data_IF_430305274407
#
_entry.id   IF_430305274407
#
_cell.length_a   1.000
_cell.length_b   1.000
_cell.length_c   1.000
_cell.angle_alpha   90.00
_cell.angle_beta   90.00
_cell.angle_gamma   90.00
#
_symmetry.space_group_name_H-M   'P 1'
#
loop_
_entity.id
_entity.type
_entity.pdbx_description
1 polymer ?
#
# COMPACT_ATOMS: atom_id res chain seq x y z
N UNK A 1 6.43 22.99 -2.41
CA UNK A 1 5.58 23.98 -1.41
C UNK A 1 5.60 25.10 -1.09
N UNK A 2 6.77 26.15 -1.51
CA UNK A 2 7.04 27.34 -1.26
C UNK A 2 5.75 28.61 -2.49
N UNK A 3 5.45 27.76 -2.94
CA UNK A 3 4.32 28.57 -3.91
C UNK A 3 3.07 28.61 -3.42
N UNK A 4 2.30 27.99 -2.49
CA UNK A 4 0.88 27.43 -2.18
C UNK A 4 0.94 28.56 -0.84
N UNK A 5 -0.29 29.18 -1.20
CA UNK A 5 -0.27 29.96 0.57
C UNK A 5 -1.22 28.96 1.05
N UNK A 6 -2.13 27.64 0.80
CA UNK A 6 -2.57 27.32 2.06
C UNK A 6 -2.74 26.12 2.03
N UNK A 7 -2.24 25.27 3.02
CA UNK A 7 -2.15 23.79 3.50
C UNK A 7 -3.18 22.91 3.69
N UNK A 8 -3.84 22.44 3.18
CA UNK A 8 -4.09 21.88 4.27
C UNK A 8 -3.51 19.14 3.93
N UNK A 9 -3.63 18.88 5.26
CA UNK A 9 -3.27 17.61 5.18
C UNK A 9 -4.00 16.80 5.60
N UNK A 10 -4.10 15.85 4.35
CA UNK A 10 -5.25 14.39 5.07
C UNK A 10 -4.01 13.53 4.79
N UNK A 11 -3.88 12.51 5.82
CA UNK A 11 -2.76 11.56 6.05
C UNK A 11 -3.02 10.53 6.69
N UNK A 12 -2.69 9.25 6.58
CA UNK A 12 -2.82 8.10 7.04
C UNK A 12 -1.77 7.41 8.17
N UNK A 13 -0.86 7.67 7.69
CA UNK A 13 0.39 7.43 8.01
C UNK A 13 1.05 8.09 9.47
N UNK A 14 2.12 7.10 10.10
CA UNK A 14 2.16 7.52 11.84
C UNK A 14 3.22 8.86 11.45
N UNK A 15 2.88 9.97 12.42
CA UNK A 15 3.57 11.18 12.12
C UNK A 15 5.09 10.74 12.60
N UNK A 16 6.13 11.53 11.28
CA UNK A 16 7.61 11.79 11.61
C UNK A 16 8.20 13.42 11.72
N UNK A 17 9.02 12.95 11.48
CA UNK A 17 9.78 14.62 11.95
C UNK A 17 9.81 15.29 10.99
N UNK A 18 9.93 15.25 9.71
CA UNK A 18 9.63 15.37 8.33
C UNK A 18 8.07 16.25 7.86
N UNK A 19 7.31 16.34 9.21
CA UNK A 19 6.23 16.69 8.69
C UNK A 19 5.76 18.15 8.18
N UNK A 20 5.06 18.75 7.31
CA UNK A 20 5.44 19.86 6.62
C UNK A 20 4.22 20.78 7.81
N UNK A 21 5.38 21.79 8.07
CA UNK A 21 5.29 22.61 8.88
C UNK A 21 3.86 23.80 8.49
N UNK A 22 2.87 24.37 9.67
CA UNK A 22 2.13 25.31 9.65
C UNK A 22 0.62 24.85 8.53
N UNK A 23 0.26 23.80 8.86
CA UNK A 23 -1.21 23.67 7.81
C UNK A 23 -2.11 24.22 8.27
N UNK A 24 -3.28 24.73 7.39
CA UNK A 24 -4.32 25.47 7.91
C UNK A 24 -4.94 24.37 8.69
N UNK A 25 -5.07 22.90 8.51
CA UNK A 25 -5.75 21.60 8.76
C UNK A 25 -4.42 21.00 8.71
N UNK A 26 -4.49 20.18 9.62
CA UNK A 26 -3.87 18.49 9.58
C UNK A 26 -4.71 17.78 9.93
N UNK A 27 -5.21 16.98 9.35
CA UNK A 27 -5.73 15.25 9.71
C UNK A 27 -4.66 14.21 9.49
N UNK A 28 -4.38 13.79 10.58
CA UNK A 28 -3.55 12.61 10.65
C UNK A 28 -4.39 11.65 11.41
N UNK A 29 -4.56 10.67 10.60
CA UNK A 29 -5.62 9.49 11.55
C UNK A 29 -4.87 8.01 10.92
N UNK A 30 -3.68 7.41 11.96
CA UNK A 30 -3.17 6.47 11.74
C UNK A 30 -3.67 5.27 11.70
N UNK A 31 -5.12 4.92 12.36
CA UNK A 31 -5.93 4.03 12.12
C UNK A 31 -6.87 3.67 10.90
N UNK A 32 -7.03 4.68 10.42
CA UNK A 32 -7.47 5.02 8.91
C UNK A 32 -6.79 3.83 7.83
N UNK A 33 -7.23 2.74 7.35
CA UNK A 33 -6.86 2.04 6.20
C UNK A 33 -6.43 3.03 5.36
N UNK A 34 -6.72 3.46 4.58
CA UNK A 34 -6.46 4.58 3.21
C UNK A 34 -6.72 6.06 3.82
N UNK A 35 -5.99 6.85 3.12
CA UNK A 35 -6.21 8.81 2.92
C UNK A 35 -7.58 8.53 1.97
N UNK A 36 -7.88 7.63 1.33
CA UNK A 36 -8.91 7.85 0.52
C UNK A 36 -10.51 7.30 1.29
N UNK A 37 -10.28 6.57 2.15
CA UNK A 37 -11.22 6.40 3.19
C UNK A 37 -11.40 7.55 4.08
N UNK A 38 -10.42 8.46 4.55
CA UNK A 38 -10.59 9.97 5.52
C UNK A 38 -11.22 10.81 4.21
N UNK A 39 -10.90 10.94 2.79
CA UNK A 39 -11.53 11.91 2.09
C UNK A 39 -13.07 10.96 1.74
N UNK A 40 -13.28 10.10 1.30
CA UNK A 40 -14.54 9.45 1.36
C UNK A 40 -15.24 9.27 2.44
N UNK A 41 -14.96 9.39 4.39
CA UNK A 41 -15.79 10.34 5.37
C UNK A 41 -16.03 11.10 4.77
N UNK A 42 -15.15 12.05 4.57
CA UNK A 42 -14.96 13.73 4.88
C UNK A 42 -16.13 14.04 3.66
N UNK A 43 -16.27 13.86 2.43
CA UNK A 43 -17.21 14.11 1.66
C UNK A 43 -18.38 13.91 1.80
N UNK A 44 -19.15 12.70 2.63
CA UNK A 44 -20.03 12.76 3.22
C UNK A 44 -20.97 13.53 3.79
N UNK A 45 -19.67 14.41 4.78
CA UNK A 45 -20.08 15.37 5.75
C UNK A 45 -19.93 17.08 5.49
N UNK A 46 -19.31 17.05 4.14
CA UNK A 46 -19.42 18.27 3.71
C UNK A 46 -21.09 18.82 3.07
N UNK A 47 -21.16 20.24 3.52
CA UNK A 47 -22.69 20.83 3.25
C UNK A 47 -22.99 21.15 1.96
N UNK A 48 -22.48 21.14 1.19
CA UNK A 48 -22.47 20.98 -0.89
C UNK A 48 -22.44 19.83 -1.30
N UNK A 49 -22.60 18.55 -0.45
CA UNK A 49 -22.43 17.26 -0.64
C UNK A 49 -21.87 16.75 -2.23
N UNK A 50 -20.28 17.62 -2.63
CA UNK A 50 -20.36 17.11 -3.64
C UNK A 50 -20.52 15.52 -4.18
N UNK A 51 -20.84 16.15 -5.49
CA UNK A 51 -20.89 14.57 -6.46
C UNK A 51 -19.62 14.44 -6.55
N UNK A 52 -19.28 13.06 -6.67
CA UNK A 52 -18.06 12.41 -7.10
C UNK A 52 -18.64 11.88 -8.59
N UNK A 53 -17.62 12.16 -9.71
CA UNK A 53 -17.48 11.34 -10.62
C UNK A 53 -17.10 10.24 -10.55
N UNK A 54 -18.04 9.16 -11.83
CA UNK A 54 -17.39 7.78 -11.72
C UNK A 54 -16.06 7.52 -11.68
N UNK A 55 -14.79 8.13 -12.16
CA UNK A 55 -13.50 8.04 -12.54
C UNK A 55 -12.97 8.67 -10.89
N UNK A 56 -13.23 9.32 -10.09
CA UNK A 56 -12.90 9.95 -8.87
C UNK A 56 -13.02 8.69 -8.09
N UNK A 57 -14.44 8.21 -8.17
CA UNK A 57 -14.62 7.20 -7.47
C UNK A 57 -14.24 6.01 -7.30
N UNK A 58 -13.72 5.56 -8.74
CA UNK A 58 -12.83 4.56 -9.29
C UNK A 58 -11.54 4.43 -8.84
N UNK A 59 -10.81 5.85 -8.83
CA UNK A 59 -9.50 6.09 -8.34
C UNK A 59 -9.50 5.90 -6.88
N UNK A 60 -9.95 6.43 -6.17
CA UNK A 60 -10.35 6.46 -4.81
C UNK A 60 -10.38 5.05 -4.29
N UNK A 61 -11.21 4.10 -4.74
CA UNK A 61 -11.08 2.96 -4.33
C UNK A 61 -10.43 1.94 -4.86
N UNK A 62 -9.78 2.24 -5.89
CA UNK A 62 -8.34 1.87 -6.13
C UNK A 62 -6.91 1.72 -5.44
N UNK A 63 -7.27 3.21 -4.67
CA UNK A 63 -6.58 3.68 -3.76
C UNK A 63 -6.87 2.87 -2.24
N UNK A 64 -7.43 2.59 -2.09
CA UNK A 64 -8.20 1.97 -1.05
C UNK A 64 -7.87 0.72 -1.09
N UNK A 65 -7.70 -0.37 -2.47
CA UNK A 65 -7.60 -1.37 -2.18
C UNK A 65 -5.90 -2.16 -2.41
N UNK A 66 -4.98 -0.43 -2.32
CA UNK A 66 -3.69 -0.98 -2.23
C UNK A 66 -3.11 -0.56 -1.39
N UNK A 67 -3.70 0.12 -0.55
CA UNK A 67 -3.36 0.84 1.15
C UNK A 67 -3.66 -0.54 1.84
N UNK A 68 -4.40 -1.17 1.43
CA UNK A 68 -5.63 -2.53 2.11
C UNK A 68 -5.34 -3.87 1.62
N UNK A 69 -3.98 -4.10 0.75
CA UNK A 69 -4.25 -4.92 -0.04
C UNK A 69 -5.29 -6.28 -0.14
N UNK A 70 -6.27 -5.35 -1.13
CA UNK A 70 -7.43 -5.90 -1.25
C UNK A 70 -8.35 -6.10 -0.34
N UNK A 71 -8.33 -5.37 0.58
CA UNK A 71 -9.22 -5.45 2.11
C UNK A 71 -8.81 -6.46 3.06
N UNK A 72 -7.28 -6.99 2.74
CA UNK A 72 -6.83 -7.83 3.81
C UNK A 72 -6.12 -7.16 5.36
N UNK A 73 -5.67 -6.14 4.33
CA UNK A 73 -4.99 -5.41 5.84
C UNK A 73 -5.39 -4.14 5.88
N UNK A 74 -5.59 -4.10 7.56
CA UNK A 74 -5.64 -2.51 8.34
C UNK A 74 -7.41 -2.61 7.59
N UNK A 75 -7.81 -3.23 7.24
CA UNK A 75 -9.44 -2.86 7.22
C UNK A 75 -10.24 -3.29 8.27
N UNK A 76 -11.35 -2.49 8.64
CA UNK A 76 -12.00 -1.85 9.82
C UNK A 76 -13.82 -1.71 9.06
N UNK A 77 -14.34 -1.61 9.79
CA UNK A 77 -16.00 -1.28 9.36
C UNK A 77 -15.95 0.44 8.57
N UNK A 78 -15.29 1.33 8.79
CA UNK A 78 -15.08 2.50 8.19
C UNK A 78 -14.77 2.23 6.99
N UNK A 79 -13.70 1.49 6.78
CA UNK A 79 -13.31 1.12 5.47
C UNK A 79 -14.50 0.51 4.58
N UNK A 80 -14.88 -0.13 4.79
CA UNK A 80 -16.12 -1.12 4.23
C UNK A 80 -17.54 -0.12 3.91
N UNK A 81 -17.85 1.12 4.78
CA UNK A 81 -18.30 2.03 4.84
C UNK A 81 -18.22 2.88 3.32
N UNK A 82 -16.57 3.60 3.70
CA UNK A 82 -15.85 3.88 2.71
C UNK A 82 -16.20 3.74 1.00
N UNK A 83 -15.97 2.01 1.19
CA UNK A 83 -16.14 1.33 -0.03
C UNK A 83 -17.79 0.96 -0.63
N UNK A 84 -18.39 1.23 0.24
CA UNK A 84 -19.58 1.14 -0.09
C UNK A 84 -20.51 2.70 -0.42
N UNK A 85 -19.74 4.28 -0.04
CA UNK A 85 -20.13 5.15 -0.60
C UNK A 85 -19.90 5.42 -1.84
N UNK A 86 -18.25 5.29 -2.19
CA UNK A 86 -17.52 5.04 -3.27
C UNK A 86 -18.41 4.24 -4.58
N UNK A 87 -18.39 2.86 -3.79
CA UNK A 87 -19.68 2.11 -4.84
C UNK A 87 -20.72 3.19 -5.34
N UNK A 88 -22.43 3.88 -4.25
CA UNK A 88 -23.05 4.14 -4.30
C UNK A 88 -22.45 5.49 -5.61
N UNK A 89 -21.21 6.12 -5.92
CA UNK A 89 -21.23 7.30 -6.00
C UNK A 89 -20.54 6.74 -7.91
N UNK A 90 -20.60 5.88 -7.77
CA UNK A 90 -20.62 5.40 -9.78
C UNK A 90 -18.83 4.20 -9.52
N UNK A 91 -18.61 3.91 -8.59
CA UNK A 91 -17.16 3.07 -8.86
C UNK A 91 -17.84 1.64 -9.44
N UNK A 92 -16.98 1.27 -10.47
CA UNK A 92 -17.12 0.41 -11.24
C UNK A 92 -16.21 -0.65 -10.92
N UNK A 93 -15.91 -1.95 -10.24
CA UNK A 93 -15.05 -2.44 -10.22
C UNK A 93 -14.24 -3.24 -11.04
N UNK A 94 -15.09 -3.41 -12.36
CA UNK A 94 -14.48 -4.02 -13.54
C UNK A 94 -13.23 -2.89 -14.01
N UNK A 95 -13.53 -1.41 -13.82
CA UNK A 95 -13.03 -0.28 -14.37
C UNK A 95 -11.58 0.00 -13.34
N UNK A 96 -11.97 -0.06 -11.86
CA UNK A 96 -10.84 -0.55 -10.85
C UNK A 96 -10.08 -1.54 -11.18
N UNK A 97 -10.70 -3.30 -11.43
CA UNK A 97 -9.53 -4.20 -11.71
C UNK A 97 -8.75 -3.59 -12.66
N UNK A 98 -9.14 -3.14 -13.93
CA UNK A 98 -8.42 -3.24 -14.92
C UNK A 98 -7.10 -1.69 -14.69
N UNK A 99 -7.63 -0.80 -13.80
CA UNK A 99 -6.28 0.04 -13.58
C UNK A 99 -5.32 -0.53 -12.91
N UNK A 100 -5.46 -2.07 -12.11
CA UNK A 100 -4.61 -2.11 -10.97
C UNK A 100 -3.92 -3.51 -12.20
N UNK A 101 -4.13 -3.30 -13.38
CA UNK A 101 -3.51 -4.92 -14.52
C UNK A 101 -2.20 -4.39 -14.66
N UNK A 102 -1.40 -5.36 -14.68
CA UNK A 102 0.30 -5.53 -14.79
C UNK A 102 1.05 -5.70 -15.98
N UNK A 103 1.53 -5.35 -17.08
CA UNK A 103 2.21 -6.11 -18.11
C UNK A 103 2.88 -7.47 -17.36
N UNK A 104 2.68 -8.59 -18.97
CA UNK A 104 3.03 -9.74 -18.54
C UNK A 104 4.68 -9.77 -18.21
N UNK A 105 5.40 -8.68 -18.02
CA UNK A 105 6.92 -8.98 -18.20
C UNK A 105 6.60 -9.05 -16.83
N UNK A 106 6.50 -7.50 -16.16
CA UNK A 106 6.11 -7.22 -14.46
C UNK A 106 5.56 -8.76 -13.97
N UNK A 107 4.33 -9.09 -14.42
CA UNK A 107 4.34 -10.81 -14.08
C UNK A 107 4.97 -12.11 -13.83
N UNK A 108 5.71 -12.05 -14.73
CA UNK A 108 6.86 -13.19 -14.66
C UNK A 108 8.01 -12.87 -14.07
N UNK A 109 8.39 -11.35 -14.06
CA UNK A 109 9.32 -11.31 -13.05
C UNK A 109 9.09 -11.92 -11.53
N UNK A 110 7.65 -11.52 -10.88
CA UNK A 110 7.24 -11.93 -9.50
C UNK A 110 6.96 -13.29 -9.64
N UNK A 111 6.28 -13.54 -10.86
CA UNK A 111 6.36 -14.95 -10.38
C UNK A 111 7.77 -15.77 -10.25
N UNK A 112 8.73 -15.62 -10.90
CA UNK A 112 9.62 -16.25 -10.98
C UNK A 112 10.46 -16.42 -9.75
N UNK A 113 10.42 -14.44 -9.34
CA UNK A 113 10.85 -14.17 -7.67
C UNK A 113 10.40 -15.22 -6.25
N UNK A 114 8.60 -15.20 -7.08
CA UNK A 114 8.28 -16.37 -5.67
C UNK A 114 8.58 -17.88 -5.79
N UNK A 115 9.20 -18.09 -7.44
CA UNK A 115 8.96 -19.52 -7.56
C UNK A 115 10.94 -20.07 -7.08
N UNK A 116 11.34 -19.08 -6.82
CA UNK A 116 12.91 -19.10 -6.59
C UNK A 116 13.18 -18.60 -5.23
N UNK A 117 11.96 -18.42 -4.51
CA UNK A 117 11.63 -17.89 -2.96
C UNK A 117 12.59 -19.44 -1.81
N UNK A 118 13.52 -19.27 -1.32
CA UNK A 118 14.07 -20.02 -0.45
C UNK A 118 13.02 -19.58 0.99
N UNK A 119 12.78 -21.01 1.44
CA UNK A 119 12.34 -21.41 2.71
C UNK A 119 13.14 -21.99 3.97
N UNK A 120 12.88 -20.97 5.03
CA UNK A 120 13.94 -21.45 6.19
C UNK A 120 13.37 -21.61 7.55
N UNK A 121 13.56 -22.53 7.97
CA UNK A 121 13.13 -23.13 9.07
C UNK A 121 11.47 -23.26 8.85
N UNK A 122 10.80 -23.46 7.90
CA UNK A 122 9.88 -23.39 7.55
C UNK A 122 8.49 -22.56 7.64
N UNK A 123 9.25 -21.37 8.04
CA UNK A 123 8.30 -20.39 8.48
C UNK A 123 8.79 -18.99 7.99
N UNK A 124 9.87 -18.70 7.19
CA UNK A 124 10.71 -17.71 6.63
C UNK A 124 10.94 -17.90 5.32
N UNK A 125 10.10 -17.15 4.41
CA UNK A 125 10.37 -16.85 2.93
C UNK A 125 11.76 -15.77 2.47
N UNK A 126 12.78 -16.18 1.53
CA UNK A 126 13.02 -15.29 1.13
C UNK A 126 13.43 -14.87 0.00
N UNK A 127 13.64 -13.93 -0.99
CA UNK A 127 13.48 -13.93 -2.34
C UNK A 127 14.23 -13.02 -2.85
N UNK A 128 14.70 -12.73 -3.65
CA UNK A 128 15.75 -12.13 -4.49
C UNK A 128 15.12 -11.17 -5.74
N UNK A 129 14.95 -10.60 -6.00
CA UNK A 129 14.46 -9.64 -7.32
C UNK A 129 15.58 -9.07 -8.11
N UNK A 130 16.20 -9.09 -8.89
CA UNK A 130 16.68 -8.23 -9.69
C UNK A 130 15.26 -6.71 -10.51
N UNK A 131 15.74 -5.87 -10.69
CA UNK A 131 14.75 -4.72 -10.92
C UNK A 131 15.64 -4.23 -12.09
N UNK A 132 16.01 -5.11 -12.86
CA UNK A 132 16.57 -4.62 -14.10
C UNK A 132 15.22 -4.65 -15.75
N UNK A 133 15.23 -3.15 -15.57
CA UNK A 133 14.31 -3.48 -16.93
C UNK A 133 12.52 -3.10 -16.40
N UNK A 134 12.39 -2.64 -15.20
CA UNK A 134 10.76 -2.70 -14.64
C UNK A 134 10.62 -1.36 -13.72
N UNK A 135 9.91 -0.77 -14.15
CA UNK A 135 9.63 1.10 -13.82
C UNK A 135 9.56 0.94 -11.95
N UNK A 136 9.12 0.01 -11.50
CA UNK A 136 9.03 -0.11 -10.26
C UNK A 136 9.54 -0.80 -9.60
N UNK A 137 10.73 -1.66 -9.19
CA UNK A 137 11.40 -2.85 -8.85
C UNK A 137 11.25 -3.00 -7.19
N UNK A 138 10.98 -1.94 -6.74
CA UNK A 138 10.62 -1.73 -4.77
C UNK A 138 9.29 -2.02 -4.78
N UNK A 139 8.59 -1.86 -5.92
CA UNK A 139 7.28 -2.20 -5.77
C UNK A 139 6.97 -3.17 -5.88
N UNK A 140 7.02 -3.71 -6.98
CA UNK A 140 6.91 -5.53 -7.35
C UNK A 140 7.64 -6.29 -6.31
N UNK A 141 8.74 -5.86 -4.94
CA UNK A 141 9.52 -6.58 -4.23
C UNK A 141 8.11 -6.32 -3.13
N UNK A 142 7.80 -5.42 -2.93
CA UNK A 142 6.60 -5.40 -1.90
C UNK A 142 5.46 -6.50 -1.97
N UNK A 143 4.92 -6.19 -3.69
CA UNK A 143 3.67 -6.99 -4.02
C UNK A 143 5.00 -8.91 -3.65
N UNK A 144 5.83 -9.56 -4.03
CA UNK A 144 6.32 -10.37 -3.80
C UNK A 144 6.24 -10.77 -2.27
N UNK A 145 6.71 -10.14 -1.66
CA UNK A 145 6.47 -10.40 -0.22
C UNK A 145 5.14 -10.36 0.47
N UNK A 146 3.98 -9.37 0.11
CA UNK A 146 2.72 -10.04 0.38
C UNK A 146 2.16 -11.48 -0.09
N UNK A 147 2.95 -11.86 -1.37
CA UNK A 147 2.28 -12.76 -2.31
C UNK A 147 2.90 -14.08 -1.28
N UNK A 148 4.28 -13.96 -0.66
CA UNK A 148 4.79 -15.37 -0.17
C UNK A 148 4.37 -15.21 1.60
N UNK A 149 3.29 -14.58 1.89
CA UNK A 149 2.47 -14.74 3.16
C UNK A 149 1.47 -15.34 2.96
N UNK A 150 0.96 -15.59 1.85
CA UNK A 150 -0.08 -16.08 1.16
C UNK A 150 0.12 -18.04 1.29
N UNK A 151 1.69 -17.90 1.67
CA UNK A 151 1.85 -19.69 1.57
C UNK A 151 1.78 -19.98 3.34
N UNK A 152 1.32 -21.38 2.56
CA UNK A 152 0.88 -21.68 4.42
C UNK A 152 2.38 -22.28 5.12
N UNK A 153 2.22 -21.68 6.45
CA UNK A 153 3.32 -21.42 6.90
C UNK A 153 4.23 -20.75 7.15
N UNK A 154 4.03 -19.80 6.21
CA UNK A 154 4.87 -18.91 6.34
C UNK A 154 4.47 -17.43 7.66
N UNK A 155 5.38 -17.00 8.37
CA UNK A 155 4.96 -16.23 8.91
C UNK A 155 5.85 -14.66 9.01
N UNK A 156 6.99 -14.62 8.17
CA UNK A 156 7.34 -13.75 7.61
C UNK A 156 8.56 -14.16 5.90
N UNK A 157 8.02 -13.18 5.41
CA UNK A 157 8.60 -12.68 4.22
C UNK A 157 9.63 -11.60 4.09
N UNK A 158 11.05 -11.78 3.45
CA UNK A 158 12.12 -10.95 2.92
C UNK A 158 12.13 -10.83 1.52
N UNK A 159 12.02 -9.47 0.40
CA UNK A 159 12.73 -10.16 -0.72
C UNK A 159 13.62 -8.73 -0.60
N UNK A 160 14.65 -8.63 -1.53
CA UNK A 160 15.91 -7.92 -1.39
C UNK A 160 16.10 -7.80 -2.78
N UNK A 161 15.34 -6.43 -3.17
CA UNK A 161 15.34 -6.39 -4.59
C UNK A 161 16.69 -4.89 -4.69
N UNK A 162 17.56 -5.66 -5.99
CA UNK A 162 18.69 -5.24 -6.35
C UNK A 162 18.08 -3.88 -7.35
N UNK A 163 18.14 -2.63 -6.85
CA UNK A 163 18.13 -1.41 -8.18
C UNK A 163 19.30 -0.94 -8.08
N UNK A 164 20.29 -0.79 -9.17
CA UNK A 164 21.41 0.13 -9.28
C UNK A 164 22.47 -0.67 -8.96
N UNK A 165 23.38 0.13 -7.69
CA UNK A 165 23.70 -0.41 -6.71
C UNK A 165 23.64 -0.90 -5.28
N UNK A 166 22.36 -0.40 -4.85
CA UNK A 166 21.27 -0.64 -3.46
C UNK A 166 20.81 -1.75 -3.95
N UNK A 167 20.62 -2.20 -2.92
CA UNK A 167 19.67 -3.63 -1.94
C UNK A 167 18.47 -2.89 -1.28
N UNK A 168 17.46 -2.46 -1.93
CA UNK A 168 15.85 -2.34 -1.00
C UNK A 168 15.63 -3.75 -0.62
N UNK A 169 14.91 -3.66 0.88
CA UNK A 169 14.46 -4.99 1.60
C UNK A 169 12.94 -4.25 1.43
N UNK A 170 12.07 -5.44 0.95
CA UNK A 170 10.71 -5.38 1.52
C UNK A 170 10.61 -6.49 2.54
N UNK A 171 10.07 -6.34 3.73
CA UNK A 171 9.78 -7.10 4.81
C UNK A 171 8.23 -7.00 5.01
N UNK A 172 7.65 -8.14 5.46
CA UNK A 172 6.20 -8.42 5.87
C UNK A 172 6.09 -9.81 6.91
N UNK A 173 5.21 -9.59 7.73
CA UNK A 173 5.09 -10.68 8.41
C UNK A 173 3.20 -10.72 9.19
N UNK A 174 3.14 -11.46 9.16
CA UNK A 174 1.70 -11.86 10.21
C UNK A 174 1.82 -12.73 11.25
N UNK A 175 1.11 -11.93 12.33
CA UNK A 175 1.42 -12.33 13.82
C UNK A 175 2.44 -11.99 14.72
N UNK A 176 3.58 -12.69 15.22
CA UNK A 176 4.23 -12.36 16.01
C UNK A 176 5.58 -11.77 15.54
N UNK A 177 6.36 -12.19 14.59
CA UNK A 177 7.21 -11.71 13.83
C UNK A 177 7.54 -10.29 13.70
N UNK A 178 8.07 -9.81 14.39
CA UNK A 178 8.28 -8.13 14.73
C UNK A 178 9.31 -7.68 13.49
N UNK A 179 9.16 -7.64 11.72
CA UNK A 179 9.96 -7.28 10.96
C UNK A 179 10.26 -5.84 11.15
N UNK A 180 9.74 -5.10 11.58
CA UNK A 180 9.80 -3.63 11.44
C UNK A 180 11.51 -3.49 12.64
N UNK A 181 11.58 -4.35 13.66
CA UNK A 181 12.85 -4.11 14.61
C UNK A 181 13.73 -4.86 14.04
N UNK A 182 13.65 -5.82 13.09
CA UNK A 182 14.61 -6.59 12.02
C UNK A 182 15.12 -5.49 11.12
N UNK A 183 14.18 -5.11 10.71
CA UNK A 183 14.81 -4.20 9.42
C UNK A 183 15.37 -2.84 10.10
N UNK A 184 15.28 -2.49 11.63
CA UNK A 184 15.73 -1.87 12.23
C UNK A 184 16.95 -1.63 12.40
N UNK A 185 18.07 -2.74 12.57
CA UNK A 185 19.19 -3.38 12.76
C UNK A 185 19.93 -3.11 11.13
N UNK A 186 18.71 -2.96 10.27
CA UNK A 186 19.84 -3.01 8.93
C UNK A 186 20.04 -1.04 8.38
N UNK A 187 19.44 -0.77 9.13
CA UNK A 187 19.53 0.74 8.96
C UNK A 187 18.09 1.02 8.42
N UNK A 188 16.89 0.35 7.85
CA UNK A 188 15.76 0.56 7.37
C UNK A 188 14.50 0.67 8.74
N UNK A 189 13.61 0.43 8.49
CA UNK A 189 12.37 0.73 9.32
C UNK A 189 11.42 1.37 9.16
N UNK A 190 10.14 1.43 8.77
CA UNK A 190 9.21 2.56 8.29
C UNK A 190 7.73 2.36 8.96
#
# INVERSE_FOLDING_TARGET
>A
LSQTKTTVILDHHRKNKDMIKNPVLSYVEPYASSTCELVAEILQYVDSKPKLEPMEANAMYYGMLVDTDNFVNKTGVRTFEAAAYLKRNGADLTKVRKMSRESMETYRIRAKAISEAEILYGRFAIATLVGIGVDSPTVIGAQVANELLDIDGIEASFVLTGVHERVYISARSIDEVNVQKIMEEFGGGG
#
